data_IF_105678839344
#
_entry.id   IF_105678839344
#
_cell.length_a   1.000
_cell.length_b   1.000
_cell.length_c   1.000
_cell.angle_alpha   90.00
_cell.angle_beta   90.00
_cell.angle_gamma   90.00
#
_symmetry.space_group_name_H-M   'P 1'
#
loop_
_entity.id
_entity.type
_entity.pdbx_description
1 polymer ?
#
# COMPACT_ATOMS: atom_id res chain seq x y z
N UNK A 1 -8.84 4.01 -22.43
CA UNK A 1 -7.64 3.47 -21.96
C UNK A 1 -7.36 4.40 -20.87
N UNK A 2 -7.14 3.47 -19.14
CA UNK A 2 -7.29 4.72 -18.00
C UNK A 2 -5.64 5.39 -17.78
N UNK A 3 -5.77 6.44 -17.50
CA UNK A 3 -4.63 7.21 -17.78
C UNK A 3 -3.98 6.22 -16.49
N UNK A 4 -2.34 6.58 -17.14
CA UNK A 4 -1.46 6.18 -15.89
C UNK A 4 -1.24 7.25 -14.75
N UNK A 5 -2.10 7.13 -13.25
CA UNK A 5 -1.99 7.85 -12.50
C UNK A 5 -0.55 8.19 -12.05
N UNK A 6 -0.13 9.52 -12.11
CA UNK A 6 0.77 9.95 -11.61
C UNK A 6 0.89 9.51 -10.18
N UNK A 7 1.78 8.72 -9.48
CA UNK A 7 1.66 8.17 -7.95
C UNK A 7 2.07 9.75 -7.29
N UNK A 8 1.95 10.84 -6.23
CA UNK A 8 2.06 11.39 -5.72
C UNK A 8 3.30 11.09 -4.82
N UNK A 9 4.69 11.47 -5.10
CA UNK A 9 5.98 10.66 -4.44
C UNK A 9 5.40 11.20 -2.64
N UNK A 10 5.02 12.42 -2.31
CA UNK A 10 5.25 12.72 -0.61
C UNK A 10 4.02 11.96 -0.28
N UNK A 11 2.55 11.99 -1.00
CA UNK A 11 1.65 10.77 -0.47
C UNK A 11 2.29 9.91 -0.40
N UNK A 12 2.89 9.11 -1.15
CA UNK A 12 3.34 7.60 -1.18
C UNK A 12 4.27 7.72 0.05
N UNK A 13 5.03 8.33 0.65
CA UNK A 13 6.54 8.86 1.70
C UNK A 13 5.80 8.66 2.65
N UNK A 14 4.41 9.60 2.85
CA UNK A 14 3.86 9.81 3.92
C UNK A 14 3.42 8.66 4.60
N UNK A 15 2.58 7.73 3.60
CA UNK A 15 1.82 6.35 4.14
C UNK A 15 2.98 5.69 4.59
N UNK A 16 4.26 5.40 3.72
CA UNK A 16 5.13 4.59 3.96
C UNK A 16 5.94 4.82 5.37
N UNK A 17 5.86 5.95 5.87
CA UNK A 17 6.25 6.70 7.19
C UNK A 17 5.42 6.58 8.31
N UNK A 18 3.78 6.30 7.44
CA UNK A 18 2.86 5.94 8.73
C UNK A 18 2.99 4.78 9.33
N UNK A 19 3.23 3.75 7.72
CA UNK A 19 3.45 2.31 7.94
C UNK A 19 4.97 2.14 8.97
N UNK A 20 5.67 2.59 9.00
CA UNK A 20 6.46 2.89 9.91
C UNK A 20 7.68 1.81 9.39
N UNK A 21 7.52 1.37 7.78
CA UNK A 21 8.17 0.55 6.75
C UNK A 21 9.14 1.29 5.61
N UNK A 22 10.14 0.60 5.22
CA UNK A 22 10.36 1.32 4.06
C UNK A 22 10.31 0.10 2.97
N UNK A 23 9.55 1.28 1.28
CA UNK A 23 9.20 0.27 0.24
C UNK A 23 10.32 -0.36 0.05
N UNK A 24 11.78 0.53 0.18
CA UNK A 24 12.91 -0.70 -0.80
C UNK A 24 12.52 -2.27 0.25
N UNK A 25 12.31 -2.57 1.28
CA UNK A 25 12.47 -3.47 1.80
C UNK A 25 11.14 -4.54 1.73
N UNK A 26 10.24 -3.91 0.76
CA UNK A 26 9.35 -4.99 0.11
C UNK A 26 9.74 -5.88 -0.99
N UNK A 27 9.06 -6.89 -0.64
CA UNK A 27 9.61 -8.51 -1.05
C UNK A 27 8.78 -8.57 -2.45
N UNK A 28 7.21 -8.14 -2.58
CA UNK A 28 6.16 -7.91 -3.86
C UNK A 28 5.85 -6.65 -3.64
N UNK A 29 5.22 -6.10 -4.74
CA UNK A 29 4.22 -5.37 -4.77
C UNK A 29 3.26 -5.42 -6.22
N UNK A 30 2.32 -4.93 -5.68
CA UNK A 30 1.07 -4.97 -7.49
C UNK A 30 0.55 -3.68 -7.08
N UNK A 31 0.36 -3.22 -8.37
CA UNK A 31 -0.38 -1.84 -9.01
C UNK A 31 -2.13 -2.65 -8.35
N UNK A 32 -3.20 -1.92 -7.76
CA UNK A 32 -4.60 -3.02 -7.72
C UNK A 32 -5.27 -1.31 -7.24
N UNK A 33 -6.69 -1.94 -7.27
CA UNK A 33 -8.05 -1.32 -6.62
C UNK A 33 -8.44 -1.86 -5.61
N UNK A 34 -8.21 -0.72 -4.78
CA UNK A 34 -9.00 -1.17 -3.09
C UNK A 34 -10.49 -0.39 -3.00
N UNK A 35 -11.34 -1.09 -2.99
CA UNK A 35 -12.79 -0.22 -4.12
C UNK A 35 -12.59 0.78 -4.80
N UNK A 36 -12.33 2.44 -4.15
CA UNK A 36 -12.77 3.23 -5.06
C UNK A 36 -11.34 3.61 -5.10
N UNK A 37 -10.32 3.29 -4.45
CA UNK A 37 -9.06 3.74 -4.24
C UNK A 37 -7.93 2.84 -5.34
N UNK A 38 -7.18 3.61 -6.24
CA UNK A 38 -6.21 3.25 -6.77
C UNK A 38 -4.78 3.28 -5.89
N UNK A 39 -3.76 2.01 -5.77
CA UNK A 39 -2.82 1.88 -4.78
C UNK A 39 -1.88 0.74 -5.55
N UNK A 40 -0.87 0.63 -4.33
CA UNK A 40 0.01 -0.44 -4.37
C UNK A 40 -0.21 -1.65 -2.95
N UNK A 41 -0.48 -2.85 -3.61
CA UNK A 41 -0.48 -3.53 -2.46
C UNK A 41 1.11 -4.28 -2.08
N UNK A 42 1.49 -3.99 -1.05
CA UNK A 42 3.24 -4.21 -0.67
C UNK A 42 3.16 -5.57 0.59
N UNK A 43 4.11 -6.36 0.38
CA UNK A 43 4.14 -7.38 0.79
C UNK A 43 6.00 -7.51 1.56
N UNK A 44 5.69 -7.57 2.96
CA UNK A 44 7.31 -7.16 3.26
C UNK A 44 7.84 -8.76 3.82
N UNK A 45 8.78 -8.84 4.12
CA UNK A 45 9.66 -10.68 4.20
C UNK A 45 9.02 -11.23 5.52
N UNK A 46 8.55 -10.25 6.35
CA UNK A 46 7.93 -10.73 7.55
C UNK A 46 6.59 -11.08 7.74
N UNK A 47 6.01 -11.40 6.18
CA UNK A 47 4.43 -11.78 5.84
C UNK A 47 3.87 -10.56 6.43
N UNK A 48 4.03 -8.73 6.48
CA UNK A 48 3.52 -7.91 6.62
C UNK A 48 2.65 -7.63 5.31
N UNK A 49 1.53 -7.05 5.49
CA UNK A 49 1.18 -6.75 4.02
C UNK A 49 0.15 -5.57 4.17
N UNK A 50 0.02 -4.59 3.15
CA UNK A 50 -0.46 -3.02 3.14
C UNK A 50 -0.71 -2.67 2.29
N UNK A 51 -2.04 -2.25 1.69
CA UNK A 51 -2.47 -1.70 0.35
C UNK A 51 -1.98 0.10 0.99
N UNK A 52 -1.03 0.58 -0.30
CA UNK A 52 -0.90 2.17 0.02
C UNK A 52 -1.28 2.23 -1.35
N UNK A 53 -2.58 3.55 -0.80
CA UNK A 53 -3.33 4.51 -1.35
C UNK A 53 -2.49 5.42 -2.16
N UNK A 54 -3.16 6.09 -3.21
CA UNK A 54 -2.37 7.00 -4.07
C UNK A 54 -3.61 8.53 -4.14
N UNK A 55 -4.67 8.67 -3.39
CA UNK A 55 -5.46 9.94 -3.27
C UNK A 55 -5.46 10.73 -2.85
N UNK A 56 -6.22 11.82 -2.61
CA UNK A 56 -5.85 12.97 -2.36
C UNK A 56 -5.27 13.13 -0.94
N UNK A 57 -6.10 12.01 0.03
CA UNK A 57 -5.72 11.87 1.24
C UNK A 57 -4.83 10.51 1.49
N UNK A 58 -3.82 10.78 2.14
CA UNK A 58 -2.94 9.14 2.42
C UNK A 58 -3.64 8.22 2.65
N UNK A 59 -3.92 7.54 2.38
CA UNK A 59 -4.73 6.13 2.87
C UNK A 59 -3.52 4.87 2.57
N UNK A 60 -2.97 4.36 4.05
CA UNK A 60 -2.44 2.74 3.86
C UNK A 60 -3.24 2.01 4.91
N UNK A 61 -3.95 0.59 4.28
CA UNK A 61 -4.70 -0.37 4.96
C UNK A 61 -3.86 -0.95 5.64
N UNK A 62 -3.87 -1.20 6.31
CA UNK A 62 -3.20 -2.73 6.68
C UNK A 62 -3.91 -3.85 6.37
N UNK A 63 -3.43 -4.76 5.53
CA UNK A 63 -4.07 -5.81 4.76
C UNK A 63 -4.16 -7.07 5.99
N UNK A 64 -5.18 -7.13 6.98
CA UNK A 64 -4.88 -8.06 7.96
C UNK A 64 -4.63 -9.41 7.74
N UNK A 65 -3.24 -9.73 8.04
CA UNK A 65 -2.75 -10.71 8.57
C UNK A 65 -4.31 -12.10 9.31
N UNK A 66 -4.26 -12.88 7.62
CA UNK A 66 -5.60 -13.49 7.76
C UNK A 66 -5.99 -14.09 9.04
N UNK A 67 -7.60 -13.60 9.53
CA UNK A 67 -7.85 -13.94 11.42
C UNK A 67 -7.02 -15.68 11.22
N UNK A 68 -6.52 -15.75 12.31
CA UNK A 68 -6.01 -16.89 12.71
C UNK A 68 -6.90 -17.11 13.97
N UNK A 69 -8.31 -17.82 12.91
CA UNK A 69 -9.46 -18.45 14.13
C UNK A 69 -8.66 -19.75 14.38
N UNK A 70 -8.92 -19.72 15.99
CA UNK A 70 -8.90 -21.01 16.76
C UNK A 70 -9.13 -21.88 16.24
#
# INVERSE_FOLDING_TARGET
>A
MREQTQIPVDVFNANMQRLGRSFNDAVSTQQGWQGEEYGLHCTWPDGFRAFVGFGEEASAIVEGLGQMRH
#
